data_IF_303207364459
#
_entry.id   IF_303207364459
#
_cell.length_a   1.000
_cell.length_b   1.000
_cell.length_c   1.000
_cell.angle_alpha   90.00
_cell.angle_beta   90.00
_cell.angle_gamma   90.00
#
_symmetry.space_group_name_H-M   'P 1'
#
loop_
_entity.id
_entity.type
_entity.pdbx_description
1 polymer ?
#
# COMPACT_ATOMS: atom_id res chain seq x y z
N UNK A 1 -12.04 -5.62 2.28
CA UNK A 1 -12.75 -3.88 1.61
C UNK A 1 -11.92 -4.21 0.45
N UNK A 2 -10.70 -4.58 0.13
CA UNK A 2 -10.07 -5.10 -1.38
C UNK A 2 -10.93 -5.90 -1.80
N UNK A 3 -11.49 -6.71 -1.70
CA UNK A 3 -12.45 -7.02 -2.68
C UNK A 3 -13.76 -6.31 -2.50
N UNK A 4 -14.21 -5.79 -1.79
CA UNK A 4 -15.50 -5.04 -2.01
C UNK A 4 -14.75 -3.39 -3.02
N UNK A 5 -13.76 -3.33 -2.83
CA UNK A 5 -13.62 -1.70 -3.36
C UNK A 5 -12.92 -2.35 -5.36
N UNK A 6 -12.96 -3.34 -5.42
CA UNK A 6 -12.30 -4.37 -6.46
C UNK A 6 -11.25 -4.00 -6.86
N UNK A 7 -10.41 -3.91 -5.45
CA UNK A 7 -9.05 -4.16 -5.91
C UNK A 7 -8.36 -5.15 -6.14
N UNK A 8 -8.84 -5.90 -6.98
CA UNK A 8 -8.13 -7.12 -7.19
C UNK A 8 -7.64 -7.38 -8.26
N UNK A 9 -6.72 -8.25 -8.46
CA UNK A 9 -6.16 -8.59 -9.74
C UNK A 9 -5.92 -10.63 -10.06
N UNK A 10 -7.08 -11.18 -9.38
CA UNK A 10 -7.45 -12.69 -9.13
C UNK A 10 -6.78 -13.01 -8.44
N UNK A 11 -5.58 -13.18 -8.59
CA UNK A 11 -4.51 -14.04 -7.42
C UNK A 11 -3.33 -13.40 -7.57
N UNK A 12 -2.87 -12.08 -7.99
CA UNK A 12 -1.91 -11.64 -7.71
C UNK A 12 -1.33 -10.41 -6.96
N UNK A 13 -2.62 -10.02 -5.92
CA UNK A 13 -2.21 -9.42 -4.90
C UNK A 13 -2.05 -9.99 -3.57
N UNK A 14 -1.45 -9.42 -2.85
CA UNK A 14 -1.03 -9.82 -1.82
C UNK A 14 -0.52 -8.24 -0.57
N UNK A 15 -0.83 -8.77 0.51
CA UNK A 15 -0.69 -7.74 1.80
C UNK A 15 -0.19 -8.78 3.01
N UNK A 16 0.57 -8.40 3.36
CA UNK A 16 1.90 -8.66 4.96
C UNK A 16 1.29 -8.00 6.27
N UNK A 17 1.68 -8.82 7.46
CA UNK A 17 1.38 -8.11 8.10
C UNK A 17 2.23 -8.75 9.56
N UNK A 18 3.19 -8.04 9.96
CA UNK A 18 4.38 -8.44 10.94
C UNK A 18 3.26 -8.96 12.00
N UNK A 19 3.25 -10.27 12.52
CA UNK A 19 2.99 -10.27 14.28
C UNK A 19 3.47 -10.06 15.26
N UNK A 20 2.82 -9.20 16.15
CA UNK A 20 3.63 -8.84 17.03
C UNK A 20 4.21 -9.41 18.33
N UNK A 21 5.79 -9.19 18.10
CA UNK A 21 6.83 -9.55 19.21
C UNK A 21 7.44 -10.75 18.43
N UNK A 22 7.34 -10.87 16.91
CA UNK A 22 8.20 -11.78 16.18
C UNK A 22 8.83 -11.33 14.52
N UNK A 23 9.33 -12.22 14.29
CA UNK A 23 9.93 -11.90 13.04
C UNK A 23 9.30 -12.70 11.54
N UNK A 24 8.03 -13.09 12.10
CA UNK A 24 7.20 -13.46 11.00
C UNK A 24 6.15 -12.64 11.04
N UNK A 25 5.60 -13.23 9.26
CA UNK A 25 4.28 -12.33 9.02
C UNK A 25 3.07 -13.58 8.15
N UNK A 26 2.25 -12.62 8.53
CA UNK A 26 0.68 -13.12 7.75
C UNK A 26 1.01 -12.62 6.64
N UNK A 27 0.49 -13.44 5.74
CA UNK A 27 0.24 -13.20 4.18
C UNK A 27 -0.81 -14.19 3.54
N UNK A 28 -2.08 -13.20 2.75
CA UNK A 28 -3.02 -13.68 1.82
C UNK A 28 -2.35 -15.13 0.97
N UNK A 29 -3.47 -16.47 1.21
CA UNK A 29 -2.30 -17.34 0.33
C UNK A 29 -2.79 -17.43 -0.88
N UNK A 30 -1.33 -17.88 -1.70
CA UNK A 30 -1.31 -17.81 -3.53
C UNK A 30 -2.55 -18.33 -3.95
N UNK A 31 -3.24 -18.23 -4.52
CA UNK A 31 -4.53 -19.45 -5.56
C UNK A 31 -5.73 -18.95 -5.42
N UNK A 32 -5.75 -18.12 -4.09
CA UNK A 32 -7.12 -17.59 -3.56
C UNK A 32 -7.82 -16.26 -3.98
N UNK A 33 -8.51 -16.22 -4.11
CA UNK A 33 -9.26 -14.69 -4.52
C UNK A 33 -9.73 -14.19 -3.76
N UNK A 34 -9.51 -12.75 -3.24
CA UNK A 34 -9.71 -11.94 -1.97
C UNK A 34 -11.26 -12.06 -1.01
N UNK A 35 -12.45 -12.47 -1.76
CA UNK A 35 -13.96 -13.19 -1.36
C UNK A 35 -13.29 -15.07 -0.21
N UNK A 36 -12.25 -15.30 -1.18
CA UNK A 36 -12.03 -16.41 -0.24
C UNK A 36 -11.42 -16.47 1.02
N UNK A 37 -10.69 -15.02 1.24
CA UNK A 37 -9.04 -14.83 2.43
C UNK A 37 -10.09 -14.63 3.97
N UNK A 38 -10.05 -15.48 4.93
CA UNK A 38 -10.34 -15.70 5.91
C UNK A 38 -9.18 -15.71 6.89
N UNK A 39 -9.39 -15.08 8.09
CA UNK A 39 -8.46 -14.98 9.36
C UNK A 39 -7.86 -16.47 9.41
N UNK A 40 -8.62 -17.18 9.24
CA UNK A 40 -7.88 -19.19 9.37
C UNK A 40 -6.88 -19.39 8.26
N UNK A 41 -7.50 -18.54 7.34
CA UNK A 41 -6.58 -19.24 6.31
C UNK A 41 -5.16 -18.60 5.84
N UNK A 42 -4.83 -17.17 6.46
CA UNK A 42 -3.57 -16.95 6.46
C UNK A 42 -2.39 -17.48 6.58
N UNK A 43 -1.53 -17.87 5.84
CA UNK A 43 0.10 -17.96 5.78
C UNK A 43 0.85 -17.51 6.36
N UNK A 44 1.92 -17.99 7.63
CA UNK A 44 2.70 -17.49 7.84
C UNK A 44 3.96 -17.97 7.45
N UNK A 45 4.75 -16.62 7.21
CA UNK A 45 6.00 -16.86 6.74
C UNK A 45 7.23 -16.03 7.48
N UNK A 46 8.46 -16.60 7.57
CA UNK A 46 9.19 -15.84 8.14
C UNK A 46 10.28 -14.93 7.58
N UNK A 47 11.23 -13.89 7.63
CA UNK A 47 11.81 -12.81 7.29
C UNK A 47 12.52 -13.34 5.64
N UNK A 48 12.86 -14.70 5.74
CA UNK A 48 13.06 -15.42 4.45
C UNK A 48 12.47 -16.12 3.60
N UNK A 49 11.16 -15.85 3.80
CA UNK A 49 9.88 -16.09 2.88
C UNK A 49 9.67 -18.19 3.43
N UNK A 50 10.46 -18.31 4.00
CA UNK A 50 10.11 -19.71 4.87
C UNK A 50 8.45 -19.74 5.15
N UNK A 51 7.75 -20.67 4.71
CA UNK A 51 6.59 -21.35 5.28
C UNK A 51 6.95 -21.63 6.73
N UNK A 52 6.23 -21.26 7.80
CA UNK A 52 6.34 -21.10 9.29
C UNK A 52 4.90 -22.17 9.71
N UNK A 53 3.72 -21.56 9.08
CA UNK A 53 2.47 -22.38 9.15
C UNK A 53 2.66 -24.18 9.03
N UNK A 54 1.07 -24.47 9.36
CA UNK A 54 1.13 -26.24 8.78
C UNK A 54 -0.10 -26.06 8.06
N UNK A 55 0.11 -25.03 6.74
CA UNK A 55 -1.14 -25.33 6.21
C UNK A 55 -0.69 -25.63 4.67
N UNK A 56 -1.69 -25.94 3.99
CA UNK A 56 -1.34 -26.30 2.36
C UNK A 56 -1.52 -25.27 1.29
N UNK A 57 -1.51 -23.99 1.70
CA UNK A 57 -1.76 -23.16 0.45
C UNK A 57 -0.23 -22.50 0.28
N UNK A 58 0.29 -22.35 -1.07
CA UNK A 58 1.39 -21.74 -1.66
C UNK A 58 1.51 -20.24 -0.97
N UNK A 59 3.16 -20.06 -1.26
CA UNK A 59 3.04 -18.40 -1.27
C UNK A 59 3.65 -17.60 -2.46
N UNK A 60 3.07 -16.47 -2.84
CA UNK A 60 3.46 -15.68 -3.69
C UNK A 60 4.95 -15.56 -2.97
N UNK A 61 6.16 -16.08 -3.69
CA UNK A 61 7.21 -15.98 -3.95
C UNK A 61 7.68 -14.17 -4.32
N UNK A 62 7.36 -13.90 -5.35
CA UNK A 62 7.39 -12.40 -6.13
C UNK A 62 6.99 -11.86 -5.06
N UNK A 63 5.78 -11.54 -4.96
CA UNK A 63 5.22 -10.74 -3.56
C UNK A 63 5.97 -10.71 -1.71
N UNK A 64 6.37 -11.53 -2.07
CA UNK A 64 7.26 -11.63 -0.77
C UNK A 64 8.34 -11.08 -0.67
N UNK A 65 9.12 -11.08 -1.86
CA UNK A 65 10.52 -10.52 -2.20
C UNK A 65 10.27 -9.04 -1.61
N UNK A 66 9.17 -8.56 -2.36
CA UNK A 66 9.18 -6.70 -1.96
C UNK A 66 8.90 -6.43 -0.82
N UNK A 67 8.21 -7.66 -0.41
CA UNK A 67 7.23 -6.40 1.21
C UNK A 67 8.62 -7.04 2.28
N UNK A 68 9.39 -8.30 1.54
CA UNK A 68 10.07 -8.13 3.01
C UNK A 68 11.21 -7.25 2.89
N UNK A 69 11.78 -6.97 1.77
CA UNK A 69 12.30 -5.57 1.68
C UNK A 69 12.13 -4.38 2.42
N UNK A 70 10.74 -4.14 2.42
CA UNK A 70 9.91 -2.66 3.09
C UNK A 70 10.33 -3.56 4.50
N UNK A 71 9.70 -4.52 4.94
CA UNK A 71 9.81 -4.93 6.35
C UNK A 71 11.18 -4.77 7.25
N UNK A 72 12.36 -5.39 6.18
CA UNK A 72 13.57 -5.70 6.36
C UNK A 72 14.25 -3.71 6.64
N UNK A 73 13.95 -3.20 6.05
CA UNK A 73 14.31 -1.33 6.05
C UNK A 73 13.56 -0.91 7.28
N UNK A 74 12.02 -1.51 7.43
CA UNK A 74 11.97 -0.14 8.19
C UNK A 74 10.77 -1.36 9.58
N UNK A 75 11.48 -1.97 10.03
CA UNK A 75 11.33 -2.90 11.55
C UNK A 75 9.88 -2.17 12.13
N UNK A 76 10.51 -0.73 12.55
CA UNK A 76 10.08 -0.54 13.88
C UNK A 76 8.76 0.46 13.48
N UNK A 77 8.05 0.41 11.98
CA UNK A 77 7.19 1.26 11.81
C UNK A 77 6.45 1.06 10.97
N UNK A 78 6.89 0.35 9.65
CA UNK A 78 6.49 -0.04 8.55
C UNK A 78 5.98 -2.19 8.97
N UNK A 79 5.05 -1.79 9.39
CA UNK A 79 4.58 -3.14 10.19
C UNK A 79 3.59 -3.74 9.11
N UNK A 80 2.58 -3.78 8.32
CA UNK A 80 1.73 -3.98 7.17
C UNK A 80 2.50 -3.10 5.78
N UNK A 81 2.13 -4.10 4.71
CA UNK A 81 2.20 -3.72 3.46
C UNK A 81 1.50 -4.17 2.58
N UNK A 82 0.67 -3.26 1.93
CA UNK A 82 -0.05 -3.71 1.33
C UNK A 82 0.26 -3.24 0.03
N UNK A 83 0.05 -4.11 -1.53
CA UNK A 83 0.52 -3.79 -2.74
C UNK A 83 -1.06 -4.59 -3.81
N UNK A 84 -1.34 -3.84 -4.84
CA UNK A 84 -2.68 -4.34 -5.85
C UNK A 84 -2.03 -3.34 -7.02
N UNK A 85 -2.70 -4.18 -8.31
CA UNK A 85 -2.54 -4.09 -9.21
C UNK A 85 -4.04 -3.15 -10.21
N UNK A 86 -4.07 -2.31 -9.12
CA UNK A 86 -5.79 -1.31 -9.60
C UNK A 86 -5.35 -0.93 -10.78
N UNK A 87 -6.26 -0.56 -11.31
CA UNK A 87 -6.52 0.25 -13.17
C UNK A 87 -5.93 1.61 -12.49
N UNK A 88 -6.30 2.15 -11.83
CA UNK A 88 -6.02 3.64 -11.92
C UNK A 88 -5.04 4.01 -11.24
N UNK A 89 -4.11 2.83 -10.30
CA UNK A 89 -2.97 2.97 -9.86
C UNK A 89 -2.20 2.83 -10.68
N UNK A 90 -2.16 1.50 -11.46
CA UNK A 90 -1.39 0.84 -12.32
C UNK A 90 -1.03 1.98 -14.21
N UNK A 91 -2.16 2.49 -14.07
CA UNK A 91 -2.54 3.39 -15.19
C UNK A 91 -1.57 4.58 -14.83
N UNK A 92 -1.07 5.02 -13.68
CA UNK A 92 -0.48 6.00 -13.03
C UNK A 92 0.65 5.40 -13.29
N UNK A 93 1.34 4.32 -12.80
CA UNK A 93 2.39 3.71 -12.93
C UNK A 93 3.05 3.76 -14.39
N UNK A 94 2.34 3.61 -14.83
CA UNK A 94 2.47 3.23 -16.47
C UNK A 94 2.52 4.84 -17.18
N UNK A 95 2.58 6.30 -16.53
CA UNK A 95 2.62 7.08 -16.84
C UNK A 95 4.12 7.58 -16.60
N UNK A 96 4.68 8.54 -17.38
CA UNK A 96 6.20 8.96 -16.73
C UNK A 96 5.86 10.85 -16.17
N UNK A 97 5.22 10.55 -15.25
CA UNK A 97 5.10 11.58 -14.20
C UNK A 97 4.61 11.12 -13.07
N UNK A 98 5.19 12.34 -12.27
CA UNK A 98 5.06 12.52 -10.76
C UNK A 98 3.21 12.29 -10.39
N UNK A 99 3.24 11.45 -9.48
CA UNK A 99 1.70 11.76 -8.55
C UNK A 99 1.71 12.89 -8.10
N UNK A 100 0.95 13.90 -8.44
CA UNK A 100 0.17 15.49 -7.49
C UNK A 100 -0.90 14.81 -6.74
N UNK A 101 -0.70 15.72 -5.61
CA UNK A 101 -1.95 15.63 -5.07
C UNK A 101 -3.13 16.73 -5.71
N UNK A 102 -4.53 16.05 -6.05
CA UNK A 102 -5.44 17.06 -6.86
C UNK A 102 -6.67 17.05 -5.72
N UNK A 103 -6.73 16.72 -4.54
CA UNK A 103 -7.55 17.60 -3.85
C UNK A 103 -7.16 17.80 -2.29
N UNK A 104 -7.67 17.75 -1.55
CA UNK A 104 -6.96 18.18 -0.21
C UNK A 104 -6.62 17.15 0.67
N UNK A 105 -7.46 16.04 0.63
CA UNK A 105 -6.93 14.90 1.02
C UNK A 105 -5.74 14.17 0.60
N UNK A 106 -5.53 14.41 -0.50
CA UNK A 106 -4.74 13.75 -1.46
C UNK A 106 -3.53 14.37 -0.99
N UNK A 107 -2.94 15.94 -0.54
CA UNK A 107 -2.04 16.29 0.30
C UNK A 107 -1.10 15.59 1.16
N UNK A 108 -2.16 14.81 2.45
CA UNK A 108 -0.91 13.46 2.52
C UNK A 108 -0.06 12.83 1.76
N UNK A 109 0.02 12.87 0.62
CA UNK A 109 0.73 11.66 -0.16
C UNK A 109 1.81 12.74 -0.71
N UNK A 110 1.77 14.02 -0.54
CA UNK A 110 2.73 14.51 -0.70
C UNK A 110 4.15 14.84 -0.34
N UNK A 111 5.78 14.09 -0.89
CA UNK A 111 6.78 14.04 -0.37
C UNK A 111 6.54 12.83 0.34
N UNK A 112 5.71 11.87 0.26
CA UNK A 112 5.72 10.54 0.67
C UNK A 112 5.99 9.59 -0.31
N UNK A 113 5.28 9.68 -1.36
CA UNK A 113 5.60 8.98 -2.41
C UNK A 113 6.83 8.33 -2.98
N UNK A 114 7.40 7.43 -2.98
CA UNK A 114 8.32 7.05 -3.53
C UNK A 114 8.26 6.33 -4.92
N UNK A 115 9.11 5.96 -5.85
CA UNK A 115 9.37 5.46 -7.20
C UNK A 115 10.12 4.32 -7.23
N UNK A 116 9.60 3.03 -7.78
CA UNK A 116 10.84 2.10 -8.23
C UNK A 116 10.48 1.21 -10.05
N UNK A 117 11.17 1.76 -10.53
CA UNK A 117 11.27 1.53 -11.87
C UNK A 117 11.56 -0.12 -12.18
N UNK A 118 10.82 -0.75 -13.24
CA UNK A 118 10.22 -2.09 -13.37
C UNK A 118 11.58 -2.69 -14.56
N UNK A 119 12.03 -3.89 -13.56
CA UNK A 119 12.87 -4.08 -14.20
C UNK A 119 12.64 -5.86 -14.07
N UNK A 120 11.21 -6.19 -14.36
CA UNK A 120 10.34 -7.81 -14.49
C UNK A 120 10.21 -8.51 -13.35
N UNK A 121 10.17 -9.37 -13.38
CA UNK A 121 9.41 -10.14 -11.98
C UNK A 121 10.87 -10.13 -10.43
N UNK A 122 10.78 -9.70 -9.81
CA UNK A 122 10.90 -10.05 -8.65
C UNK A 122 10.85 -11.18 -8.28
N UNK A 123 11.94 -11.85 -8.60
CA UNK A 123 12.54 -13.40 -7.55
C UNK A 123 13.39 -13.42 -7.12
N UNK A 124 13.95 -12.68 -6.63
CA UNK A 124 15.22 -12.98 -6.09
C UNK A 124 15.65 -11.20 -5.40
N UNK A 125 16.66 -11.18 -4.03
CA UNK A 125 16.79 -10.21 -3.69
C UNK A 125 17.86 -8.96 -4.00
N UNK A 126 18.35 -8.66 -5.33
CA UNK A 126 18.88 -8.12 -5.90
C UNK A 126 18.06 -6.55 -6.47
N UNK A 127 16.72 -6.36 -6.20
CA UNK A 127 16.08 -5.58 -6.41
C UNK A 127 15.91 -4.80 -4.61
N UNK A 128 15.92 -5.71 -3.66
CA UNK A 128 15.64 -5.22 -2.67
C UNK A 128 15.89 -4.07 -2.36
N UNK A 129 17.53 -4.04 -2.16
CA UNK A 129 18.29 -2.13 -2.08
C UNK A 129 17.41 -1.03 -3.43
N UNK A 130 17.21 -2.00 -4.10
CA UNK A 130 16.66 -0.60 -4.98
C UNK A 130 15.03 -0.34 -4.57
N UNK A 131 14.53 -1.03 -3.66
CA UNK A 131 13.14 -0.63 -3.51
C UNK A 131 13.44 0.33 -2.01
N UNK A 132 13.87 -0.70 -1.21
CA UNK A 132 14.55 0.54 0.30
C UNK A 132 14.70 1.53 0.33
N UNK A 133 15.93 1.75 -1.07
CA UNK A 133 16.30 3.08 -1.26
C UNK A 133 15.31 4.04 -2.11
N UNK A 134 14.35 3.61 -3.10
CA UNK A 134 12.96 4.20 -3.56
C UNK A 134 11.70 4.32 -2.00
N UNK A 135 11.53 3.88 -1.17
CA UNK A 135 10.79 3.63 0.14
C UNK A 135 11.60 5.42 0.92
N UNK A 136 12.84 4.96 1.16
CA UNK A 136 13.59 5.67 1.87
C UNK A 136 13.20 5.92 3.71
N UNK A 137 13.56 6.80 4.51
CA UNK A 137 12.71 6.59 5.62
C UNK A 137 12.01 7.81 5.59
N UNK A 138 11.03 8.51 5.23
CA UNK A 138 9.97 8.77 5.01
C UNK A 138 8.76 8.71 4.22
N UNK A 139 8.90 7.92 3.52
CA UNK A 139 7.87 7.59 2.58
C UNK A 139 6.96 6.41 3.18
N UNK A 140 5.92 6.46 2.75
CA UNK A 140 4.91 5.28 3.03
C UNK A 140 4.20 4.65 1.76
N UNK A 141 4.80 5.08 0.30
CA UNK A 141 3.50 4.91 -0.79
C UNK A 141 5.07 4.55 -1.73
N UNK A 142 5.04 3.43 -2.27
CA UNK A 142 5.83 3.33 -3.68
C UNK A 142 4.41 2.79 -5.07
N UNK A 143 5.38 4.00 -6.27
CA UNK A 143 4.49 3.59 -7.47
C UNK A 143 5.86 2.60 -7.87
N UNK A 144 5.51 1.43 -8.33
CA UNK A 144 6.22 0.37 -8.95
C UNK A 144 5.76 0.55 -10.34
N UNK A 145 6.65 1.38 -10.89
CA UNK A 145 6.72 1.85 -12.34
C UNK A 145 5.71 0.62 -13.65
N UNK A 146 5.14 0.62 -14.50
CA UNK A 146 4.52 -0.65 -15.20
C UNK A 146 3.97 -1.75 -14.41
N UNK A 147 3.58 -1.58 -13.14
CA UNK A 147 3.70 -2.80 -12.40
C UNK A 147 1.93 -2.61 -11.49
N UNK A 148 2.16 -1.40 -10.17
CA UNK A 148 1.29 -1.05 -9.38
C UNK A 148 1.69 -0.17 -8.40
N UNK A 149 0.54 -0.49 -7.57
CA UNK A 149 1.06 0.51 -6.00
C UNK A 149 1.20 -0.59 -4.71
N UNK A 150 2.22 0.20 -4.08
CA UNK A 150 2.77 -0.36 -2.78
C UNK A 150 2.38 0.56 -1.90
N UNK A 151 1.81 0.40 -0.48
CA UNK A 151 1.93 0.85 0.74
C UNK A 151 2.22 0.35 1.95
N UNK A 152 2.59 1.20 2.90
CA UNK A 152 2.58 0.80 4.21
C UNK A 152 2.68 1.25 5.41
N UNK A 153 2.30 0.64 6.42
CA UNK A 153 1.70 1.40 7.72
C UNK A 153 2.33 0.57 8.86
N UNK A 154 1.94 1.49 9.77
CA UNK A 154 2.82 0.81 11.25
C UNK A 154 1.41 -0.73 11.72
N UNK A 155 0.23 -0.71 10.87
CA UNK A 155 -0.91 -1.61 10.95
C UNK A 155 -1.89 -1.64 9.73
N UNK A 156 -2.65 -2.78 9.30
CA UNK A 156 -3.62 -2.46 8.67
C UNK A 156 -4.56 -1.29 8.04
N UNK A 157 -4.97 -0.21 9.18
CA UNK A 157 -5.84 0.70 9.09
C UNK A 157 -4.68 1.69 8.16
N UNK A 158 -3.58 1.70 8.76
CA UNK A 158 -2.82 3.04 8.27
C UNK A 158 -2.40 2.29 6.71
N UNK A 159 -2.01 1.19 6.50
CA UNK A 159 -1.60 0.49 5.08
C UNK A 159 -2.78 0.82 3.66
N UNK A 160 -3.91 0.16 4.34
CA UNK A 160 -5.44 0.64 3.70
C UNK A 160 -5.58 1.64 3.57
N UNK A 161 -6.09 2.84 4.73
CA UNK A 161 -6.03 3.95 4.09
C UNK A 161 -5.40 4.95 3.21
N UNK A 162 -4.07 4.78 3.04
CA UNK A 162 -3.06 5.36 2.60
C UNK A 162 -3.31 4.50 1.28
N UNK A 163 -3.96 3.49 0.87
CA UNK A 163 -3.97 2.64 0.11
C UNK A 163 -5.14 3.41 -1.00
N UNK A 164 -6.40 3.57 -0.11
CA UNK A 164 -7.47 4.16 -0.74
C UNK A 164 -7.14 5.34 -1.20
N UNK A 165 -6.54 6.15 -0.38
CA UNK A 165 -6.48 7.63 -0.59
C UNK A 165 -5.55 7.97 -2.11
N UNK A 166 -4.56 6.99 -2.19
CA UNK A 166 -3.69 6.96 -3.13
C UNK A 166 -4.25 6.73 -4.73
N UNK A 167 -5.23 5.90 -4.89
CA UNK A 167 -6.27 5.30 -5.52
C UNK A 167 -7.00 6.22 -6.30
N UNK A 168 -7.63 6.91 -5.01
CA UNK A 168 -8.74 7.93 -5.58
C UNK A 168 -7.95 9.06 -6.08
N UNK A 169 -6.97 9.54 -5.52
CA UNK A 169 -6.04 10.68 -6.25
C UNK A 169 -5.18 10.47 -7.67
N UNK A 170 -5.09 9.40 -7.26
CA UNK A 170 -4.67 8.68 -8.72
C UNK A 170 -5.82 8.40 -10.19
N UNK A 171 -7.33 8.50 -9.63
CA UNK A 171 -8.24 8.26 -10.39
C UNK A 171 -9.03 9.58 -10.78
N UNK A 172 -8.24 10.56 -9.67
CA UNK A 172 -9.09 11.82 -9.72
C UNK A 172 -8.04 12.41 -10.75
N UNK A 173 -6.73 12.04 -10.58
CA UNK A 173 -5.38 12.15 -11.42
C UNK A 173 -5.78 12.60 -13.11
N UNK A 174 -5.54 11.17 -13.45
CA UNK A 174 -5.96 10.34 -14.46
C UNK A 174 -7.40 11.00 -14.99
N UNK A 175 -8.33 11.33 -14.67
CA UNK A 175 -9.77 11.96 -15.22
C UNK A 175 -9.39 13.18 -15.47
N UNK A 176 -8.59 14.24 -14.78
CA UNK A 176 -8.37 15.60 -15.04
C UNK A 176 -6.97 15.57 -15.89
N UNK A 177 -6.38 14.91 -15.88
CA UNK A 177 -5.01 15.07 -17.35
C UNK A 177 -5.93 14.49 -18.45
N UNK A 178 -7.21 13.84 -18.68
CA UNK A 178 -7.67 13.02 -19.57
C UNK A 178 -9.22 14.17 -20.35
N UNK A 179 -8.66 15.44 -19.56
CA UNK A 179 -10.09 16.55 -19.62
C UNK A 179 -9.48 17.05 -20.96
N UNK A 180 -8.11 17.43 -21.06
CA UNK A 180 -7.98 18.59 -22.01
C UNK A 180 -7.68 20.23 -21.70
N UNK A 181 -8.78 20.27 -20.51
CA UNK A 181 -8.64 21.49 -19.49
C UNK A 181 -7.24 21.78 -18.59
N UNK A 182 -7.14 23.14 -18.68
CA UNK A 182 -6.37 23.60 -17.90
C UNK A 182 -6.23 22.95 -15.91
N UNK A 183 -5.30 22.58 -16.26
CA UNK A 183 -5.29 21.62 -14.32
C UNK A 183 -5.20 23.44 -13.84
N UNK A 184 -5.80 23.12 -12.18
CA UNK A 184 -5.22 24.28 -11.32
C UNK A 184 -4.69 23.31 -10.40
N UNK A 185 -3.80 23.64 -10.23
CA UNK A 185 -2.57 22.57 -9.32
C UNK A 185 -2.38 23.24 -7.62
N UNK A 186 -2.38 22.78 -6.83
CA UNK A 186 -2.15 23.29 -5.00
C UNK A 186 -0.52 23.45 -5.42
N UNK A 187 -0.43 24.78 -4.77
CA UNK A 187 0.78 25.28 -3.91
C UNK A 187 1.61 24.00 -3.45
N UNK A 188 2.83 23.89 -3.57
CA UNK A 188 3.72 22.91 -2.95
C UNK A 188 3.59 22.98 -1.61
N UNK A 189 3.85 24.51 -0.84
CA UNK A 189 3.88 24.81 0.07
C UNK A 189 2.55 24.78 0.74
N UNK A 190 1.39 24.81 0.18
CA UNK A 190 -0.27 24.71 0.48
C UNK A 190 -0.19 23.25 0.92
N UNK A 191 0.25 21.74 -0.34
CA UNK A 191 0.08 21.10 0.22
C UNK A 191 1.45 20.20 1.09
N UNK A 192 2.45 20.85 1.57
CA UNK A 192 3.15 20.58 2.41
C UNK A 192 2.40 20.98 3.48
N UNK A 193 1.77 21.99 4.17
CA UNK A 193 1.45 22.53 5.27
C UNK A 193 -0.26 21.76 5.50
N UNK A 194 -0.80 21.27 4.76
CA UNK A 194 -2.18 20.57 4.43
C UNK A 194 -1.77 19.38 4.71
N UNK A 195 -0.97 18.31 4.57
CA UNK A 195 -0.24 17.33 5.15
C UNK A 195 0.01 17.45 6.13
N UNK A 196 0.91 18.70 6.89
CA UNK A 196 1.34 19.09 8.39
C UNK A 196 0.23 19.03 9.77
N UNK A 197 -1.37 19.67 8.81
CA UNK A 197 -2.11 19.57 9.55
C UNK A 197 -2.92 17.90 9.88
N UNK A 198 -2.52 17.07 8.51
CA UNK A 198 -3.19 15.64 9.01
C UNK A 198 -2.33 15.33 9.76
N UNK A 199 -1.11 15.06 9.97
CA UNK A 199 -0.27 14.03 10.78
C UNK A 199 -0.43 14.81 12.20
N UNK A 200 -0.65 16.08 12.22
CA UNK A 200 -0.96 16.85 13.78
C UNK A 200 -1.71 16.56 14.01
N UNK A 201 -3.43 15.98 13.44
CA UNK A 201 -4.48 15.70 13.74
C UNK A 201 -4.57 14.41 14.04
N UNK A 202 -3.88 13.57 13.31
CA UNK A 202 -3.75 12.45 13.64
C UNK A 202 -3.03 12.07 15.23
N UNK A 203 -2.00 12.53 15.54
CA UNK A 203 -1.12 13.00 16.31
C UNK A 203 -2.14 13.01 17.68
N UNK A 204 -2.43 13.72 17.43
CA UNK A 204 -3.24 14.42 18.83
C UNK A 204 -4.42 13.67 19.27
N UNK A 205 -4.84 12.71 17.92
CA UNK A 205 -6.40 11.97 18.42
C UNK A 205 -5.63 10.31 18.59
N UNK A 206 -4.63 10.35 19.07
CA UNK A 206 -3.66 8.98 19.37
C UNK A 206 -4.49 8.25 18.34
N UNK A 207 -3.93 8.51 17.30
CA UNK A 207 -3.80 7.70 15.93
C UNK A 207 -2.54 6.78 15.37
N UNK A 208 -2.04 6.83 16.73
CA UNK A 208 -0.77 5.73 16.47
C UNK A 208 -0.82 4.47 16.75
N UNK A 209 -2.20 4.15 17.11
CA UNK A 209 -2.83 2.90 17.10
C UNK A 209 -4.08 2.38 16.18
N UNK A 210 -4.76 3.43 15.54
CA UNK A 210 -5.98 3.55 14.47
C UNK A 210 -5.76 5.05 13.73
N UNK A 211 -5.79 4.51 12.29
CA UNK A 211 -6.25 5.68 11.83
C UNK A 211 -8.08 6.01 11.88
N UNK A 212 -7.73 7.43 11.97
CA UNK A 212 -9.15 7.55 12.24
C UNK A 212 -10.40 7.63 11.69
N UNK A 213 -10.36 6.98 10.25
CA UNK A 213 -11.06 6.92 9.42
C UNK A 213 -11.38 4.90 9.35
N UNK A 214 -10.76 4.45 10.10
CA UNK A 214 -10.93 3.40 10.14
C UNK A 214 -12.13 2.30 10.56
N UNK A 215 -12.74 3.21 12.11
CA UNK A 215 -14.02 3.00 12.63
C UNK A 215 -15.17 2.51 11.50
N UNK A 216 -14.79 4.03 10.26
CA UNK A 216 -16.07 3.93 9.58
C UNK A 216 -15.74 2.91 8.41
N UNK A 217 -14.64 2.43 7.92
CA UNK A 217 -14.31 1.52 7.19
C UNK A 217 -14.81 -0.34 7.68
N UNK A 218 -14.78 -0.41 9.00
CA UNK A 218 -15.25 -1.74 9.43
C UNK A 218 -16.85 -1.34 9.84
N UNK A 219 -17.35 -0.46 10.16
CA UNK A 219 -18.72 -0.48 10.04
C UNK A 219 -19.27 -0.70 8.74
N UNK A 220 -18.62 -0.16 7.81
CA UNK A 220 -19.30 -0.69 6.68
C UNK A 220 -19.16 -1.96 5.97
N UNK A 221 -17.89 -2.56 6.50
CA UNK A 221 -17.94 -4.33 6.18
C UNK A 221 -19.48 -4.85 7.26
N UNK A 222 -19.46 -4.56 8.94
CA UNK A 222 -20.71 -4.99 9.61
C UNK A 222 -21.93 -4.70 8.54
N UNK A 223 -22.19 -3.72 7.69
CA UNK A 223 -23.27 -3.79 6.42
C UNK A 223 -23.40 -4.48 5.34
N UNK A 224 -22.81 -4.87 4.78
CA UNK A 224 -22.15 -5.60 3.52
C UNK A 224 -22.64 -6.91 3.72
N UNK A 225 -21.88 -7.55 5.05
CA UNK A 225 -22.48 -9.15 5.43
C UNK A 225 -23.96 -9.36 6.15
#
# INVERSE_FOLDING_TARGET
LTHYYGWTSVVYNHITLRVPGTDTFLINPFGLTYDEITASNLTCIDLDGNKVSDDAWPVNRAGYVIHAAIHKARPDDLHCVMHTHEPFSQSIAALNVEVVPMMQEGCQLFERIGYHDFNGIVLDETEQEALTTAMGADKHTLVLKNHGLLTAGPNVAWAFVRHQLFIRNAEIMRRTMSSGAQISYIPDEIMRHTREQFEGGAAQSGAAVRHPEWPAFWRMLDRID
#
